data_IF_892589088850
#
_entry.id   IF_892589088850
#
_cell.length_a   1.000
_cell.length_b   1.000
_cell.length_c   1.000
_cell.angle_alpha   90.00
_cell.angle_beta   90.00
_cell.angle_gamma   90.00
#
_symmetry.space_group_name_H-M   'P 1'
#
loop_
_entity.id
_entity.type
_entity.pdbx_description
1 polymer ?
#
# COMPACT_ATOMS: atom_id res chain seq x y z
N UNK A 1 16.98 -0.64 -13.95
CA UNK A 1 16.33 0.16 -13.33
C UNK A 1 16.90 1.08 -12.19
N UNK A 2 16.32 2.20 -11.87
CA UNK A 2 17.09 3.02 -10.85
C UNK A 2 16.98 2.89 -9.50
N UNK A 3 18.44 2.79 -9.21
CA UNK A 3 18.41 2.33 -7.15
C UNK A 3 18.08 3.87 -6.56
N UNK A 4 17.13 3.30 -5.69
CA UNK A 4 16.61 4.46 -4.66
C UNK A 4 17.12 4.26 -3.32
N UNK A 5 17.22 5.77 -2.72
CA UNK A 5 17.87 5.40 -1.46
C UNK A 5 16.62 4.98 -0.51
N UNK A 6 16.60 4.92 0.94
CA UNK A 6 16.33 4.68 2.09
C UNK A 6 14.41 5.49 1.90
N UNK A 7 15.29 7.18 2.09
CA UNK A 7 14.11 7.86 2.13
C UNK A 7 12.96 7.63 1.09
N UNK A 8 13.58 7.31 -0.39
CA UNK A 8 12.47 7.26 -1.59
C UNK A 8 11.97 6.14 -1.83
N UNK A 9 11.73 5.17 -0.73
CA UNK A 9 11.13 3.90 -0.88
C UNK A 9 9.83 3.58 0.42
N UNK A 10 9.08 2.72 -0.09
CA UNK A 10 7.47 2.92 0.70
C UNK A 10 7.17 1.21 0.10
N UNK A 11 7.48 0.99 1.21
CA UNK A 11 6.89 -1.26 1.53
C UNK A 11 5.21 -0.79 1.77
N UNK A 12 4.56 -1.04 0.95
CA UNK A 12 3.14 -1.36 1.13
C UNK A 12 1.90 -2.45 0.94
N UNK A 13 1.89 -2.82 2.37
CA UNK A 13 0.62 -4.62 1.86
C UNK A 13 -0.63 -3.86 1.53
N UNK A 14 -0.75 -4.11 0.91
CA UNK A 14 -2.24 -4.17 -0.06
C UNK A 14 -3.44 -5.26 0.79
N UNK A 15 -4.47 -5.05 1.66
CA UNK A 15 -4.92 -5.81 2.52
C UNK A 15 -6.17 -6.05 2.78
N UNK A 16 -7.41 -6.83 2.72
CA UNK A 16 -9.03 -6.89 3.42
C UNK A 16 -9.33 -8.00 3.07
N UNK A 17 -10.59 -8.42 2.83
CA UNK A 17 -11.62 -9.30 3.06
C UNK A 17 -11.65 -9.85 1.23
N UNK A 18 -11.70 -11.02 0.58
CA UNK A 18 -11.82 -11.71 0.08
C UNK A 18 -12.61 -10.39 -0.96
N UNK A 19 -12.62 -10.15 -2.65
CA UNK A 19 -13.35 -9.38 -3.47
C UNK A 19 -13.62 -7.98 -3.14
N UNK A 20 -12.77 -7.51 -2.16
CA UNK A 20 -12.64 -6.25 -2.01
C UNK A 20 -12.09 -4.96 -2.71
N UNK A 21 -11.48 -5.70 -4.35
CA UNK A 21 -11.19 -5.36 -5.20
C UNK A 21 -9.14 -4.73 -5.18
N UNK A 22 -8.62 -5.74 -4.02
CA UNK A 22 -6.96 -5.33 -3.93
C UNK A 22 -6.36 -5.52 -4.75
N UNK A 23 -6.31 -6.52 -5.67
CA UNK A 23 -5.53 -7.08 -6.95
C UNK A 23 -5.81 -5.96 -8.11
N UNK A 24 -6.93 -5.87 -8.07
CA UNK A 24 -7.36 -4.90 -9.43
C UNK A 24 -6.75 -2.85 -8.91
N UNK A 25 -7.03 -2.94 -7.85
CA UNK A 25 -6.39 -1.66 -7.22
C UNK A 25 -4.68 -1.61 -7.28
N UNK A 26 -4.32 -2.36 -7.25
CA UNK A 26 -2.76 -2.42 -7.39
C UNK A 26 -1.77 -2.39 -8.84
N UNK A 27 -2.88 -3.45 -9.75
CA UNK A 27 -2.81 -3.55 -10.99
C UNK A 27 -2.77 -1.86 -11.63
N UNK A 28 -4.11 -1.33 -10.86
CA UNK A 28 -4.17 -0.08 -11.91
C UNK A 28 -3.02 1.06 -11.36
N UNK A 29 -2.77 1.10 -9.83
CA UNK A 29 -1.72 1.54 -9.36
C UNK A 29 -0.16 1.22 -10.19
N UNK A 30 0.01 0.49 -10.49
CA UNK A 30 1.21 0.03 -11.35
C UNK A 30 0.82 0.14 -13.00
N UNK A 31 -0.04 0.26 -13.31
CA UNK A 31 -0.39 1.03 -14.57
C UNK A 31 -0.27 2.65 -14.73
N UNK A 32 -0.94 2.99 -13.82
CA UNK A 32 -0.87 4.80 -13.68
C UNK A 32 -0.35 5.41 -13.54
N UNK A 33 0.97 4.81 -12.41
CA UNK A 33 2.51 5.38 -12.32
C UNK A 33 3.00 5.41 -13.42
N UNK A 34 3.01 4.26 -14.87
CA UNK A 34 3.50 3.60 -15.45
C UNK A 34 4.44 2.55 -15.92
N UNK A 35 4.67 2.20 -14.47
CA UNK A 35 5.42 0.89 -14.09
C UNK A 35 4.74 -0.43 -14.95
N UNK A 36 3.74 -0.33 -15.41
CA UNK A 36 3.03 -1.59 -16.34
C UNK A 36 2.46 -0.89 -17.36
N UNK A 37 2.38 -1.50 -18.34
CA UNK A 37 2.07 -0.82 -19.58
C UNK A 37 0.63 -1.46 -20.10
N UNK A 38 0.18 -2.30 -19.09
CA UNK A 38 -0.60 -3.01 -19.16
C UNK A 38 -2.01 -2.12 -17.99
N UNK A 39 -3.36 -2.28 -17.79
CA UNK A 39 -3.97 -2.45 -17.11
C UNK A 39 -5.31 -4.20 -17.50
N UNK A 40 -4.58 -4.40 -16.26
CA UNK A 40 -5.10 -6.43 -16.51
C UNK A 40 -6.71 -5.78 -15.64
N UNK A 41 -7.20 -7.10 -15.84
CA UNK A 41 -8.50 -7.51 -15.15
C UNK A 41 -8.48 -9.01 -14.58
N UNK A 42 -9.24 -9.27 -13.37
CA UNK A 42 -8.85 -10.36 -12.70
C UNK A 42 -10.07 -11.30 -13.70
N UNK A 43 -11.18 -11.03 -14.05
CA UNK A 43 -12.22 -11.68 -15.08
C UNK A 43 -11.72 -12.25 -16.09
N UNK A 44 -10.45 -11.67 -16.52
CA UNK A 44 -9.58 -11.68 -17.72
C UNK A 44 -8.23 -12.70 -17.95
N UNK A 45 -8.04 -13.06 -16.34
CA UNK A 45 -6.69 -13.60 -15.93
C UNK A 45 -5.22 -12.40 -15.97
N UNK A 46 -5.63 -11.43 -16.32
CA UNK A 46 -4.61 -10.60 -16.90
C UNK A 46 -3.92 -9.91 -15.69
N UNK A 47 -4.22 -9.56 -14.98
CA UNK A 47 -3.68 -8.67 -13.39
C UNK A 47 -2.23 -9.52 -13.39
N UNK A 48 -1.46 -8.09 -13.05
CA UNK A 48 -0.15 -8.06 -12.72
C UNK A 48 0.26 -9.32 -11.53
N UNK A 49 -0.58 -9.58 -10.42
CA UNK A 49 -0.08 -10.33 -9.04
C UNK A 49 -0.89 -11.95 -9.11
N UNK A 50 -1.70 -11.50 -9.73
CA UNK A 50 -2.46 -13.26 -9.55
C UNK A 50 -2.09 -13.89 -11.91
N UNK A 51 -0.82 -14.11 -11.35
CA UNK A 51 -0.37 -14.98 -12.81
C UNK A 51 0.12 -16.32 -12.26
N UNK A 52 -0.65 -16.96 -11.50
CA UNK A 52 -0.33 -18.41 -11.32
C UNK A 52 -1.58 -18.96 -12.05
N UNK A 53 -1.82 -20.29 -12.63
CA UNK A 53 -3.05 -21.12 -13.38
C UNK A 53 -4.00 -21.00 -12.38
N UNK A 54 -3.40 -21.59 -11.30
CA UNK A 54 -4.86 -21.51 -9.81
C UNK A 54 -5.05 -20.45 -9.53
N UNK A 55 -4.78 -19.24 -10.03
CA UNK A 55 -5.31 -18.12 -9.23
C UNK A 55 -5.94 -17.08 -10.60
N UNK A 56 -5.56 -17.62 -11.56
CA UNK A 56 -6.35 -17.41 -12.79
C UNK A 56 -7.75 -18.27 -13.26
N UNK A 57 -7.43 -19.37 -13.15
CA UNK A 57 -8.79 -20.43 -12.87
C UNK A 57 -9.89 -20.02 -11.54
N UNK A 58 -9.33 -19.73 -10.64
CA UNK A 58 -10.42 -19.30 -9.37
C UNK A 58 -10.59 -17.83 -9.11
N UNK A 59 -9.93 -17.19 -10.22
CA UNK A 59 -10.40 -15.52 -10.45
C UNK A 59 -9.97 -15.32 -8.90
N UNK A 60 -8.97 -15.52 -8.21
CA UNK A 60 -8.96 -14.94 -6.60
C UNK A 60 -7.27 -14.77 -6.29
N UNK A 61 -6.28 -14.28 -5.44
CA UNK A 61 -5.19 -14.76 -5.26
C UNK A 61 -4.86 -15.90 -4.60
N UNK A 62 -3.86 -16.30 -4.16
CA UNK A 62 -3.64 -17.74 -3.08
C UNK A 62 -2.36 -17.14 -2.68
N UNK A 63 -1.69 -16.92 -3.30
CA UNK A 63 -0.29 -16.56 -2.52
C UNK A 63 -0.08 -14.76 -2.99
N UNK A 64 0.97 -14.31 -1.90
CA UNK A 64 1.44 -12.93 -1.64
C UNK A 64 1.95 -12.62 -3.15
N UNK A 65 1.33 -11.64 -3.63
CA UNK A 65 2.62 -10.98 -5.28
C UNK A 65 2.66 -9.55 -5.04
N UNK A 66 3.97 -9.42 -5.82
CA UNK A 66 5.26 -8.02 -5.68
C UNK A 66 4.55 -7.31 -6.59
N UNK A 67 4.07 -5.88 -6.35
CA UNK A 67 3.87 -4.94 -7.66
C UNK A 67 4.89 -4.10 -7.62
N UNK A 68 4.90 -3.21 -8.65
CA UNK A 68 5.98 -1.82 -8.51
C UNK A 68 5.20 -0.87 -8.94
N UNK A 69 5.38 0.66 -7.97
CA UNK A 69 5.10 2.01 -8.72
C UNK A 69 5.85 2.45 -8.56
N UNK A 70 6.55 3.52 -9.26
CA UNK A 70 7.43 4.41 -9.71
C UNK A 70 6.58 5.91 -9.70
N UNK A 71 6.92 6.85 -8.24
CA UNK A 71 6.08 8.07 -8.29
C UNK A 71 6.41 9.22 -7.89
N UNK A 72 6.30 10.25 -7.86
CA UNK A 72 6.91 11.62 -7.56
C UNK A 72 8.39 11.22 -6.77
N UNK A 73 9.57 10.49 -7.95
CA UNK A 73 10.88 10.24 -7.31
C UNK A 73 10.92 9.01 -6.34
N UNK A 74 10.08 8.21 -6.30
CA UNK A 74 9.83 7.25 -5.05
C UNK A 74 9.26 5.81 -5.46
N UNK A 75 10.03 4.83 -5.00
CA UNK A 75 9.55 3.60 -5.26
C UNK A 75 8.92 3.03 -4.44
N UNK A 76 7.57 2.56 -4.79
CA UNK A 76 6.51 2.02 -3.97
C UNK A 76 6.76 0.53 -4.39
N UNK A 77 7.01 -0.34 -3.51
CA UNK A 77 7.03 -1.78 -3.43
C UNK A 77 5.44 -1.84 -2.91
N UNK A 78 4.57 -2.79 -3.77
CA UNK A 78 3.34 -3.05 -3.65
C UNK A 78 3.45 -4.66 -3.43
N UNK A 79 2.79 -4.96 -1.58
CA UNK A 79 2.81 -6.37 -1.63
C UNK A 79 1.20 -6.40 -1.80
N UNK A 80 0.44 -7.37 -2.82
CA UNK A 80 -0.61 -7.80 -2.89
C UNK A 80 -1.07 -9.06 -2.30
N UNK A 81 -2.06 -8.93 -1.96
CA UNK A 81 -2.42 -10.02 -0.38
C UNK A 81 -3.70 -10.71 -0.73
N UNK A 82 -3.98 -12.14 -0.69
CA UNK A 82 -5.06 -13.10 -0.67
C UNK A 82 -5.83 -12.27 0.29
N UNK A 83 -7.31 -12.55 0.03
CA UNK A 83 -8.04 -11.46 0.90
C UNK A 83 -9.36 -13.03 1.65
N UNK A 84 -9.35 -13.95 1.06
CA UNK A 84 -9.59 -15.40 1.85
C UNK A 84 -9.11 -15.65 2.88
N UNK A 85 -9.51 -15.93 4.27
CA UNK A 85 -9.03 -16.42 5.33
C UNK A 85 -8.36 -17.69 5.44
N UNK A 86 -8.43 -18.86 4.15
CA UNK A 86 -7.75 -20.03 3.53
C UNK A 86 -6.56 -19.74 3.78
N UNK A 87 -5.98 -18.60 3.23
CA UNK A 87 -4.38 -17.66 2.41
C UNK A 87 -4.10 -16.56 3.43
N UNK A 88 -4.87 -16.70 5.19
CA UNK A 88 -4.60 -15.47 5.82
C UNK A 88 -3.23 -15.57 6.43
N UNK A 89 -2.60 -16.95 6.30
CA UNK A 89 -1.20 -16.84 6.39
C UNK A 89 -0.32 -16.03 5.66
N UNK A 90 -0.18 -15.55 4.58
CA UNK A 90 0.11 -15.10 3.20
C UNK A 90 -0.30 -13.05 3.39
N UNK A 91 -1.48 -12.87 4.44
CA UNK A 91 -1.18 -11.43 4.69
C UNK A 91 -0.79 -11.17 5.77
N UNK A 92 -0.83 -11.95 6.83
CA UNK A 92 0.59 -12.06 7.98
C UNK A 92 1.59 -11.69 7.05
N UNK A 93 2.36 -12.35 6.70
CA UNK A 93 3.71 -12.62 5.51
C UNK A 93 3.58 -11.17 5.18
N UNK A 94 2.56 -10.56 4.13
CA UNK A 94 3.11 -9.30 3.90
C UNK A 94 2.57 -8.04 4.76
N UNK A 95 1.93 -8.11 5.40
CA UNK A 95 2.51 -6.80 6.49
C UNK A 95 3.77 -7.35 7.69
N UNK A 96 4.45 -7.72 7.79
CA UNK A 96 5.20 -8.81 8.59
C UNK A 96 6.10 -7.94 7.52
N UNK A 97 6.41 -8.04 5.84
CA UNK A 97 6.71 -7.35 4.94
C UNK A 97 7.20 -5.75 4.98
N UNK A 98 6.18 -5.27 5.33
CA UNK A 98 5.51 -3.67 4.71
C UNK A 98 6.49 -2.70 5.66
N UNK A 99 6.14 -1.38 5.82
CA UNK A 99 6.13 -0.20 5.83
C UNK A 99 5.07 0.35 6.53
N UNK A 100 3.81 -0.08 6.18
CA UNK A 100 2.37 0.36 5.99
C UNK A 100 1.40 -0.24 5.23
N UNK A 101 0.30 -0.26 5.44
CA UNK A 101 -0.61 -1.01 4.55
C UNK A 101 -1.97 0.08 4.28
N UNK A 102 -2.64 -0.46 3.27
CA UNK A 102 -3.60 0.11 2.80
C UNK A 102 -4.94 -1.33 2.96
N UNK A 103 -5.32 -0.59 3.43
CA UNK A 103 -6.67 -1.61 3.75
C UNK A 103 -8.17 -1.27 2.96
N UNK A 104 -7.77 -2.37 2.16
CA UNK A 104 -9.18 -2.00 1.01
C UNK A 104 -10.57 -2.68 1.22
N UNK A 105 -11.28 -2.20 1.30
CA UNK A 105 -13.09 -2.24 1.33
C UNK A 105 -13.74 -1.89 0.46
N UNK A 106 -14.92 -3.04 0.32
CA UNK A 106 -16.03 -2.83 -1.00
C UNK A 106 -16.86 -1.57 -0.52
N UNK A 107 -17.42 -0.85 -1.30
CA UNK A 107 -18.14 -0.19 -1.59
C UNK A 107 -19.84 -0.30 -1.32
N UNK A 108 -19.35 -1.70 -1.72
CA UNK A 108 -20.98 -2.73 -1.58
C UNK A 108 -21.34 -3.45 -0.15
N UNK A 109 -19.93 -4.03 0.32
CA UNK A 109 -20.33 -5.06 1.35
C UNK A 109 -19.84 -4.45 2.70
N UNK A 110 -18.77 -3.67 2.93
CA UNK A 110 -18.37 -2.75 3.65
C UNK A 110 -17.33 -3.37 4.59
N UNK A 111 -17.25 -3.17 6.05
CA UNK A 111 -16.71 -4.26 6.90
C UNK A 111 -16.98 -5.80 6.91
N UNK A 112 -16.14 -6.43 6.46
CA UNK A 112 -16.08 -8.22 6.38
C UNK A 112 -14.80 -8.46 7.53
N UNK A 113 -15.41 -10.08 7.81
CA UNK A 113 -14.47 -10.75 8.86
C UNK A 113 -12.68 -10.79 8.16
N UNK A 114 -12.21 -10.83 6.98
CA UNK A 114 -11.27 -10.55 6.51
C UNK A 114 -10.64 -9.21 6.53
N UNK A 115 -11.10 -8.00 6.54
CA UNK A 115 -10.75 -6.73 6.89
C UNK A 115 -10.56 -6.49 8.45
N UNK A 116 -11.55 -7.57 9.16
CA UNK A 116 -11.41 -7.06 10.85
C UNK A 116 -10.25 -8.00 11.42
N UNK A 117 -9.62 -8.97 10.65
CA UNK A 117 -8.65 -10.03 11.04
C UNK A 117 -7.64 -9.31 10.56
N UNK A 118 -7.50 -8.74 9.16
CA UNK A 118 -6.12 -8.02 9.22
C UNK A 118 -5.85 -6.35 9.56
N UNK A 119 -7.07 -6.20 10.61
CA UNK A 119 -6.74 -4.95 11.39
C UNK A 119 -6.09 -4.78 12.48
N UNK A 120 -7.00 -6.10 13.15
CA UNK A 120 -6.28 -6.72 13.96
C UNK A 120 -4.50 -7.43 13.92
N UNK A 121 -4.68 -7.58 12.92
CA UNK A 121 -2.64 -7.63 12.82
C UNK A 121 -2.09 -6.34 12.91
N UNK A 122 -2.60 -5.45 11.70
CA UNK A 122 -1.91 -4.19 11.76
C UNK A 122 -1.88 -3.62 13.42
N UNK A 123 -3.23 -3.58 14.01
CA UNK A 123 -2.99 -2.73 15.40
C UNK A 123 -1.99 -3.55 15.97
N UNK A 124 -1.51 -4.89 16.19
CA UNK A 124 -0.47 -5.37 16.58
C UNK A 124 1.02 -5.23 16.19
N UNK A 125 0.62 -5.26 15.35
CA UNK A 125 2.27 -4.48 14.21
C UNK A 125 2.32 -3.57 14.59
N UNK A 126 1.64 -2.20 15.28
CA UNK A 126 1.34 -0.85 15.08
C UNK A 126 1.74 -0.52 14.15
N UNK A 127 1.45 -0.84 12.63
CA UNK A 127 1.62 -0.39 11.35
C UNK A 127 0.61 0.42 11.01
N UNK A 128 1.20 1.74 10.16
CA UNK A 128 0.54 3.15 9.72
C UNK A 128 -0.56 2.44 8.36
N UNK A 129 -1.44 3.16 8.86
CA UNK A 129 -2.33 2.78 7.65
C UNK A 129 -3.12 3.40 6.65
N UNK A 130 -3.74 3.49 5.75
CA UNK A 130 -5.04 3.90 4.86
C UNK A 130 -5.77 2.92 4.45
N UNK A 131 -7.18 3.49 4.68
CA UNK A 131 -8.62 3.07 4.69
C UNK A 131 -8.68 3.17 2.64
N UNK A 132 -9.39 2.45 1.96
CA UNK A 132 -9.45 2.88 0.39
C UNK A 132 -10.71 2.05 0.58
N UNK A 133 -11.93 2.48 0.13
CA UNK A 133 -12.94 1.84 -0.43
C UNK A 133 -12.76 1.85 -1.80
N UNK A 134 -12.65 0.62 -2.32
CA UNK A 134 -12.69 0.50 -3.31
C UNK A 134 -14.29 -0.59 -4.15
N UNK A 135 -14.58 -0.08 -5.06
CA UNK A 135 -15.71 -0.54 -6.20
C UNK A 135 -16.54 0.36 -6.13
N UNK A 136 -15.98 1.80 -6.14
CA UNK A 136 -17.37 3.05 -5.99
C UNK A 136 -18.15 3.19 -7.16
N UNK A 137 -17.31 2.55 -8.08
CA UNK A 137 -18.47 1.89 -9.44
C UNK A 137 -19.35 0.93 -9.29
N UNK A 138 -19.37 0.50 -8.80
CA UNK A 138 -20.52 -1.21 -8.42
C UNK A 138 -21.70 -0.76 -7.65
N UNK A 139 -22.77 -1.17 -9.02
CA UNK A 139 -24.02 -1.46 -8.45
C UNK A 139 -24.43 -1.51 -6.38
N UNK A 140 -25.47 -0.56 -6.06
CA UNK A 140 -25.15 -0.95 -4.72
C UNK A 140 -23.81 -0.16 -3.76
N UNK A 141 -23.09 0.62 -4.51
CA UNK A 141 -22.44 1.32 -3.81
C UNK A 141 -23.11 1.93 -2.73
N UNK A 142 -22.56 2.38 -1.77
CA UNK A 142 -22.93 2.89 -0.63
C UNK A 142 -21.80 3.79 0.18
N UNK A 143 -21.30 4.96 0.14
CA UNK A 143 -19.56 5.30 0.83
C UNK A 143 -20.40 5.65 2.44
N UNK A 144 -21.48 6.37 2.92
CA UNK A 144 -21.87 6.59 3.75
C UNK A 144 -22.19 5.51 5.00
N UNK A 145 -23.01 4.86 4.05
CA UNK A 145 -23.24 2.97 4.94
C UNK A 145 -22.13 2.37 5.54
N UNK A 146 -20.88 2.34 4.32
CA UNK A 146 -19.83 1.84 4.44
C UNK A 146 -19.05 2.92 5.48
N UNK A 147 -18.60 4.08 5.64
CA UNK A 147 -18.35 4.88 6.57
C UNK A 147 -18.80 4.44 7.80
N UNK A 148 -20.04 4.63 7.57
CA UNK A 148 -20.51 4.60 9.24
C UNK A 148 -20.26 3.02 9.84
N UNK A 149 -20.10 2.19 9.14
CA UNK A 149 -19.81 0.19 9.10
C UNK A 149 -18.16 0.41 10.09
N UNK A 150 -17.24 1.21 8.85
CA UNK A 150 -16.17 1.34 9.16
C UNK A 150 -15.73 1.98 10.70
N UNK A 151 -16.74 2.82 11.56
CA UNK A 151 -16.73 3.53 12.53
C UNK A 151 -17.44 3.09 13.50
N UNK A 152 -18.14 1.84 13.65
CA UNK A 152 -18.85 1.43 14.30
C UNK A 152 -17.79 -0.05 14.54
N UNK A 153 -17.16 -1.06 13.38
CA UNK A 153 -17.08 -1.81 13.65
C UNK A 153 -15.81 -2.69 13.15
N UNK A 154 -14.45 -1.35 12.83
CA UNK A 154 -13.39 -1.03 12.82
C UNK A 154 -12.15 -0.30 14.06
N UNK A 155 -12.53 1.70 13.83
CA UNK A 155 -12.03 2.40 14.58
C UNK A 155 -12.64 3.34 14.72
N UNK A 156 -13.24 4.13 15.18
CA UNK A 156 -13.58 6.36 15.78
C UNK A 156 -12.55 6.89 14.71
N UNK A 157 -11.22 6.62 14.49
CA UNK A 157 -10.19 7.13 14.27
C UNK A 157 -9.69 7.31 13.23
N UNK A 158 -11.17 6.77 12.45
CA UNK A 158 -11.09 6.83 11.01
C UNK A 158 -11.73 7.99 10.59
N UNK A 159 -11.14 8.94 9.19
CA UNK A 159 -11.59 9.84 8.85
C UNK A 159 -11.44 10.01 7.26
N UNK A 160 -12.26 10.86 6.92
CA UNK A 160 -12.45 10.89 5.45
C UNK A 160 -11.42 11.98 4.89
N UNK A 161 -10.87 12.11 4.07
CA UNK A 161 -9.79 12.48 3.09
C UNK A 161 -10.44 13.01 1.86
N UNK A 162 -11.42 12.32 1.51
CA UNK A 162 -11.84 12.28 0.28
C UNK A 162 -13.33 11.81 0.34
N UNK A 163 -13.87 12.63 -0.58
CA UNK A 163 -16.00 12.46 -0.57
C UNK A 163 -16.44 11.98 -1.71
N UNK A 164 -16.99 10.84 -2.49
CA UNK A 164 -17.45 10.60 -3.76
C UNK A 164 -18.40 11.51 -4.40
N UNK A 165 -18.50 12.06 -5.77
CA UNK A 165 -19.21 12.79 -5.97
C UNK A 165 -19.67 11.50 -7.25
N UNK A 166 -21.10 11.41 -6.91
CA UNK A 166 -21.62 10.07 -7.51
C UNK A 166 -21.32 8.65 -6.70
N UNK A 167 -22.09 8.04 -7.07
CA UNK A 167 -21.38 6.77 -6.70
C UNK A 167 -22.77 4.90 -7.76
N UNK A 168 -21.82 4.05 -7.48
CA UNK A 168 -22.13 3.19 -8.69
C UNK A 168 -21.80 3.75 -10.16
N UNK A 169 -22.89 3.51 -10.75
CA UNK A 169 -23.04 4.01 -12.41
C UNK A 169 -22.63 5.57 -12.55
N UNK A 170 -23.16 6.26 -11.45
CA UNK A 170 -22.93 7.60 -11.35
C UNK A 170 -21.84 8.00 -10.73
N UNK A 171 -20.93 7.38 -10.69
CA UNK A 171 -19.63 7.67 -9.93
C UNK A 171 -18.42 8.23 -10.53
N UNK A 172 -18.02 9.58 -10.93
CA UNK A 172 -17.68 9.88 -11.79
C UNK A 172 -16.75 11.49 -11.45
N UNK A 173 -16.49 11.59 -10.01
CA UNK A 173 -15.61 12.48 -9.39
C UNK A 173 -15.33 12.22 -8.04
N UNK A 174 -14.19 12.69 -7.39
CA UNK A 174 -14.32 12.38 -5.74
C UNK A 174 -13.53 14.23 -5.99
N UNK A 175 -13.89 14.74 -4.36
CA UNK A 175 -13.63 16.10 -3.94
C UNK A 175 -13.04 15.52 -2.89
N UNK A 176 -11.33 15.95 -3.04
CA UNK A 176 -10.28 16.24 -2.37
C UNK A 176 -10.60 17.14 -1.23
N UNK A 177 -10.49 16.86 -0.28
CA UNK A 177 -10.58 17.92 1.65
C UNK A 177 -9.64 18.37 1.51
N UNK A 178 -8.00 17.82 1.27
CA UNK A 178 -7.06 18.88 1.19
C UNK A 178 -7.09 20.43 0.31
N UNK A 179 -7.40 20.20 -0.80
CA UNK A 179 -7.22 21.32 -1.76
C UNK A 179 -8.75 21.67 -1.84
N UNK A 180 -9.76 21.07 -1.16
CA UNK A 180 -11.18 22.21 -1.49
C UNK A 180 -11.55 22.13 -3.01
N UNK A 181 -11.05 21.13 -3.51
CA UNK A 181 -11.12 20.99 -4.94
C UNK A 181 -12.01 19.23 -5.83
N UNK A 182 -12.51 19.53 -6.81
CA UNK A 182 -13.46 17.99 -7.43
C UNK A 182 -12.33 17.67 -8.47
N UNK A 183 -11.84 16.56 -8.22
CA UNK A 183 -11.25 15.64 -9.56
C UNK A 183 -12.82 15.05 -9.99
N UNK A 184 -12.68 15.65 -11.36
CA UNK A 184 -13.63 14.90 -12.27
C UNK A 184 -13.13 14.08 -13.29
N UNK A 185 -13.74 12.78 -13.15
CA UNK A 185 -13.08 12.15 -14.75
C UNK A 185 -13.57 12.40 -15.57
N UNK A 186 -13.16 11.55 -16.62
CA UNK A 186 -13.74 10.84 -17.94
C UNK A 186 -13.99 9.95 -18.55
N UNK A 187 -15.65 9.81 -18.46
CA UNK A 187 -15.62 8.00 -19.10
C UNK A 187 -14.73 7.48 -19.58
N UNK A 188 -14.09 6.27 -19.99
CA UNK A 188 -13.07 5.36 -21.00
C UNK A 188 -12.08 5.98 -21.09
N UNK A 189 -11.68 7.11 -19.93
CA UNK A 189 -9.99 7.31 -19.73
C UNK A 189 -9.01 6.30 -18.18
N UNK A 190 -8.31 5.48 -18.92
CA UNK A 190 -7.67 4.43 -18.24
C UNK A 190 -6.75 4.66 -17.52
N UNK A 191 -6.38 5.85 -17.72
CA UNK A 191 -5.09 6.02 -16.97
C UNK A 191 -5.10 7.16 -15.83
N UNK A 192 -6.16 6.97 -15.06
CA UNK A 192 -6.52 7.73 -13.52
C UNK A 192 -6.45 9.80 -13.94
N UNK A 193 -6.85 10.27 -15.48
CA UNK A 193 -6.63 11.06 -15.43
C UNK A 193 -7.76 12.29 -15.18
N UNK A 194 -8.36 13.23 -14.45
CA UNK A 194 -9.16 14.26 -14.02
C UNK A 194 -8.98 15.54 -14.27
N UNK A 195 -9.77 16.31 -14.79
CA UNK A 195 -10.10 17.77 -14.20
C UNK A 195 -10.39 18.38 -13.08
N UNK A 196 -9.62 19.33 -12.71
CA UNK A 196 -9.95 19.94 -11.17
C UNK A 196 -10.73 20.86 -11.54
N UNK A 197 -11.86 20.90 -10.77
CA UNK A 197 -13.06 21.47 -10.89
C UNK A 197 -12.95 22.54 -9.18
N UNK A 198 -13.99 23.59 -9.14
CA UNK A 198 -14.42 23.54 -7.87
C UNK A 198 -15.23 22.36 -7.01
N UNK A 199 -15.81 22.53 -6.60
CA UNK A 199 -17.03 21.48 -5.19
C UNK A 199 -18.08 21.77 -6.25
N UNK A 200 -18.83 20.96 -6.53
CA UNK A 200 -19.88 21.41 -6.87
C UNK A 200 -21.20 21.69 -6.39
N UNK A 201 -21.87 22.77 -6.59
CA UNK A 201 -22.48 22.84 -5.08
C UNK A 201 -23.80 22.42 -4.44
N UNK A 202 -23.86 21.03 -5.20
CA UNK A 202 -24.63 20.24 -4.45
C UNK A 202 -23.84 19.66 -3.72
N UNK A 203 -22.65 19.54 -3.25
CA UNK A 203 -21.51 18.70 -2.56
C UNK A 203 -21.25 19.57 -1.63
N UNK A 204 -21.35 21.48 -1.76
CA UNK A 204 -20.96 21.96 -0.99
C UNK A 204 -20.71 22.23 0.80
N UNK A 205 -22.40 21.90 1.39
CA UNK A 205 -22.84 21.54 2.66
C UNK A 205 -21.79 20.34 3.04
N UNK A 206 -21.91 19.24 2.36
CA UNK A 206 -20.98 17.84 2.59
C UNK A 206 -19.72 18.16 2.81
N UNK A 207 -18.85 18.60 1.96
CA UNK A 207 -17.67 19.14 1.75
C UNK A 207 -17.35 20.22 3.44
N UNK A 208 -17.94 21.42 3.41
CA UNK A 208 -17.96 21.86 4.07
C UNK A 208 -17.66 21.22 5.70
N UNK A 209 -18.69 20.42 6.32
CA UNK A 209 -18.62 19.50 7.25
C UNK A 209 -17.61 18.37 7.77
N UNK A 210 -16.86 18.20 6.71
CA UNK A 210 -15.99 16.96 6.23
C UNK A 210 -14.72 17.67 6.70
N UNK A 211 -14.49 18.71 6.01
CA UNK A 211 -13.30 19.60 5.70
C UNK A 211 -13.21 20.14 7.27
N UNK A 212 -14.01 20.61 7.89
CA UNK A 212 -14.32 20.96 9.36
C UNK A 212 -13.38 20.17 10.11
N UNK A 213 -14.22 18.97 10.40
CA UNK A 213 -14.17 17.66 11.04
C UNK A 213 -12.30 17.21 10.71
N UNK A 214 -12.16 17.14 9.30
CA UNK A 214 -10.85 16.68 9.34
C UNK A 214 -9.68 17.98 9.86
N UNK A 215 -10.20 19.09 9.68
CA UNK A 215 -8.75 20.25 10.30
C UNK A 215 -9.01 20.18 11.77
N UNK A 216 -10.00 20.33 12.14
CA UNK A 216 -10.15 20.29 13.83
C UNK A 216 -9.55 18.71 14.30
N UNK A 217 -9.41 17.68 13.62
CA UNK A 217 -9.13 16.35 13.92
C UNK A 217 -7.43 16.41 13.75
N UNK A 218 -7.34 16.80 13.06
CA UNK A 218 -5.74 17.04 12.60
C UNK A 218 -5.42 17.95 13.44
N UNK A 219 -5.58 19.37 13.82
CA UNK A 219 -5.24 20.11 14.90
C UNK A 219 -5.51 19.67 15.85
N UNK A 220 -5.95 18.87 16.89
CA UNK A 220 -6.16 18.36 18.04
C UNK A 220 -5.12 17.17 18.29
N UNK A 221 -4.36 16.77 17.33
CA UNK A 221 -2.80 15.76 17.55
C UNK A 221 -1.88 16.74 17.40
N UNK A 222 -1.64 17.67 17.47
CA UNK A 222 -0.72 18.86 17.74
C UNK A 222 -1.04 19.90 18.77
N UNK A 223 0.00 20.00 19.86
CA UNK A 223 -0.54 21.34 20.93
C UNK A 223 -0.75 22.91 19.94
N UNK A 224 0.56 22.98 19.58
CA UNK A 224 0.42 24.20 18.62
C UNK A 224 -0.25 24.27 17.45
N UNK A 225 -0.98 23.15 16.88
CA UNK A 225 -1.93 23.50 15.88
C UNK A 225 -3.36 23.70 16.24
N UNK A 226 -3.71 22.82 17.69
CA UNK A 226 -5.11 23.17 18.28
C UNK A 226 -5.14 24.50 19.01
N UNK A 227 -4.09 25.09 19.46
CA UNK A 227 -4.27 26.48 19.98
C UNK A 227 -4.58 27.77 18.84
N UNK A 228 -3.68 27.74 17.47
CA UNK A 228 -4.18 28.37 16.50
C UNK A 228 -5.43 28.12 15.67
N UNK A 229 -5.87 27.00 16.30
CA UNK A 229 -7.13 26.77 15.23
C UNK A 229 -8.21 27.38 16.22
N UNK A 230 -8.15 27.20 17.59
CA UNK A 230 -8.98 27.67 18.43
C UNK A 230 -9.16 29.42 18.29
N UNK A 231 -7.64 29.84 18.21
CA UNK A 231 -7.57 31.54 17.89
C UNK A 231 -8.21 31.74 16.73
N UNK A 232 -8.98 30.80 15.60
CA UNK A 232 -9.57 31.41 14.02
C UNK A 232 -8.18 31.53 13.54
N UNK A 233 -7.06 30.77 13.56
CA UNK A 233 -5.77 31.19 12.68
C UNK A 233 -6.26 30.14 11.32
N UNK A 234 -5.38 30.63 10.68
CA UNK A 234 -4.96 29.66 9.43
C UNK A 234 -3.95 28.74 9.28
N UNK A 235 -4.12 27.51 9.64
CA UNK A 235 -3.70 25.97 9.32
C UNK A 235 -3.52 26.17 7.34
N UNK A 236 -2.32 26.55 7.36
CA UNK A 236 -1.61 25.49 5.51
C UNK A 236 -1.70 24.39 5.54
N UNK A 237 -2.23 23.67 4.34
CA UNK A 237 -2.33 22.95 3.91
C UNK A 237 -0.85 22.19 4.14
N UNK A 238 0.37 22.05 3.95
CA UNK A 238 1.36 21.86 4.62
C UNK A 238 1.55 21.30 5.93
N UNK A 239 1.12 22.22 7.14
CA UNK A 239 1.13 21.95 8.36
C UNK A 239 0.22 20.72 8.47
N UNK A 240 -0.96 20.71 7.66
CA UNK A 240 -1.91 19.78 8.07
C UNK A 240 -1.23 18.48 7.49
N UNK A 241 -0.50 18.07 6.15
CA UNK A 241 -0.21 17.27 5.38
C UNK A 241 1.02 16.52 6.71
N UNK A 242 1.75 17.52 7.09
CA UNK A 242 2.82 17.39 8.14
C UNK A 242 2.30 16.74 9.40
N UNK A 243 1.48 17.16 10.50
CA UNK A 243 0.56 16.90 11.32
C UNK A 243 0.06 15.80 11.34
N UNK A 244 -0.93 15.21 9.54
CA UNK A 244 -1.56 14.33 9.43
C UNK A 244 -0.73 12.61 9.57
N UNK A 245 0.54 12.98 8.79
CA UNK A 245 1.82 12.15 8.71
C UNK A 245 2.55 11.55 9.96
N UNK A 246 2.56 12.61 11.15
CA UNK A 246 2.89 12.39 12.37
C UNK A 246 1.84 11.46 13.03
N UNK A 247 0.36 11.46 12.79
CA UNK A 247 -0.80 10.70 13.42
C UNK A 247 -0.93 9.75 13.24
N UNK A 248 -0.54 9.54 11.28
CA UNK A 248 -0.55 8.28 11.08
C UNK A 248 0.62 7.10 11.16
N UNK A 249 1.30 7.59 11.76
CA UNK A 249 2.64 6.90 12.07
C UNK A 249 2.75 6.71 13.50
N UNK A 250 1.94 7.64 14.51
CA UNK A 250 1.38 7.08 16.09
C UNK A 250 0.29 6.71 15.98
N UNK A 251 -0.38 6.45 15.26
CA UNK A 251 -1.91 5.25 14.94
C UNK A 251 -2.75 6.20 15.51
N UNK A 252 -2.56 7.21 15.44
CA UNK A 252 -4.08 8.46 15.69
C UNK A 252 -5.21 8.63 15.20
N UNK A 253 -4.44 8.72 13.82
CA UNK A 253 -5.37 8.86 12.71
C UNK A 253 -5.43 7.91 11.56
N UNK A 254 -6.31 7.80 11.02
CA UNK A 254 -6.10 6.62 10.08
C UNK A 254 -7.27 7.23 8.80
N UNK A 255 -6.47 7.45 7.35
CA UNK A 255 -7.02 8.37 6.21
C UNK A 255 -8.18 7.60 5.68
N UNK A 256 -8.85 8.14 5.39
CA UNK A 256 -9.92 7.45 4.22
C UNK A 256 -10.14 8.04 2.90
N UNK A 257 -10.17 6.71 1.93
CA UNK A 257 -9.84 7.42 0.43
C UNK A 257 -10.91 6.71 -0.13
N UNK A 258 -10.92 6.80 -1.82
CA UNK A 258 -12.16 5.99 -2.05
C UNK A 258 -12.23 6.38 -3.66
N UNK A 259 -12.55 4.87 -4.41
CA UNK A 259 -11.81 5.36 -5.53
C UNK A 259 -12.36 3.85 -6.35
N UNK A 260 -11.85 3.29 -7.77
CA UNK A 260 -11.97 2.43 -8.74
C UNK A 260 -10.74 1.67 -8.97
N UNK A 261 -10.45 0.45 -8.92
CA UNK A 261 -8.90 0.31 -9.27
C UNK A 261 -9.40 -0.17 -10.77
N UNK A 262 -10.86 -1.09 -11.30
CA UNK A 262 -11.48 -1.21 -12.36
C UNK A 262 -11.40 0.31 -13.70
N UNK A 263 -11.73 1.88 -13.02
CA UNK A 263 -12.20 3.02 -13.62
C UNK A 263 -10.65 3.91 -13.54
N UNK A 264 -9.67 3.25 -12.61
CA UNK A 264 -8.28 4.05 -12.30
C UNK A 264 -8.99 5.19 -11.50
N UNK A 265 -9.81 5.37 -10.77
CA UNK A 265 -10.08 6.24 -10.51
C UNK A 265 -9.97 6.60 -9.04
N UNK A 266 -9.45 8.19 -8.16
CA UNK A 266 -8.81 7.79 -7.12
C UNK A 266 -7.21 7.41 -7.34
N UNK A 267 -6.54 6.83 -7.94
CA UNK A 267 -5.91 5.95 -8.27
C UNK A 267 -4.49 7.21 -7.72
N UNK A 268 -4.18 8.34 -8.52
CA UNK A 268 -3.47 9.17 -8.42
C UNK A 268 -3.47 9.80 -7.43
N UNK A 269 -4.34 9.98 -6.76
CA UNK A 269 -4.48 10.74 -5.41
C UNK A 269 -4.04 9.69 -3.99
N UNK A 270 -4.16 8.22 -4.52
CA UNK A 270 -3.46 7.46 -3.37
C UNK A 270 -2.03 7.12 -3.59
N UNK A 271 -1.73 7.17 -4.86
CA UNK A 271 -0.08 7.22 -5.20
C UNK A 271 0.27 8.09 -4.13
N UNK A 272 0.15 9.93 -4.84
CA UNK A 272 0.59 10.94 -4.35
C UNK A 272 0.77 10.38 -2.63
N UNK A 273 -0.28 10.42 -1.73
CA UNK A 273 -1.08 10.17 -0.49
C UNK A 273 0.06 9.12 0.19
N UNK A 274 0.24 7.67 -0.55
CA UNK A 274 1.12 6.97 -0.18
C UNK A 274 2.54 7.32 0.24
N UNK A 275 3.21 8.01 -1.23
CA UNK A 275 4.56 8.67 -1.17
C UNK A 275 4.46 9.84 0.18
N UNK A 276 3.91 10.67 0.56
CA UNK A 276 3.56 12.24 1.49
C UNK A 276 3.15 11.94 2.61
N UNK A 277 2.33 10.28 3.17
CA UNK A 277 1.86 10.23 4.04
C UNK A 277 2.83 8.62 4.94
N UNK A 278 2.94 8.22 4.22
CA UNK A 278 3.58 6.75 4.84
C UNK A 278 4.81 6.78 5.17
N UNK A 279 5.47 6.13 6.46
CA UNK A 279 6.91 6.25 6.35
C UNK A 279 7.69 5.68 5.12
N UNK A 280 9.21 6.11 4.87
CA UNK A 280 10.19 5.84 4.43
C UNK A 280 10.64 4.76 5.74
N UNK A 281 11.32 3.80 4.97
CA UNK A 281 12.26 2.40 5.76
C UNK A 281 13.21 3.51 6.58
N UNK A 282 13.82 5.11 5.88
CA UNK A 282 14.75 5.86 6.72
C UNK A 282 14.04 6.39 8.18
N UNK A 283 12.67 6.77 8.74
CA UNK A 283 11.66 6.89 9.38
C UNK A 283 11.42 5.95 10.15
N UNK A 284 11.62 4.27 10.13
CA UNK A 284 11.74 3.37 11.38
C UNK A 284 12.71 2.68 11.32
N UNK A 285 12.15 2.82 13.04
CA UNK A 285 14.01 2.48 13.74
C UNK A 285 13.93 1.13 13.44
N UNK A 286 15.62 0.54 13.03
CA UNK A 286 16.19 -1.14 12.41
C UNK A 286 16.23 -1.33 13.56
N UNK A 287 15.88 -2.31 13.64
CA UNK A 287 15.95 -3.79 14.87
C UNK A 287 17.27 -4.24 15.38
N UNK A 288 18.28 -3.74 14.78
CA UNK A 288 19.66 -4.26 14.97
C UNK A 288 20.53 -2.67 14.56
N UNK A 289 21.51 -2.68 15.48
CA UNK A 289 22.62 -1.79 15.40
C UNK A 289 23.41 -2.59 14.69
N UNK A 290 23.51 -3.60 13.39
CA UNK A 290 24.89 -4.31 12.63
C UNK A 290 24.60 -3.51 11.07
N UNK A 291 25.51 -3.77 10.89
CA UNK A 291 25.95 -3.21 9.26
C UNK A 291 25.07 -3.63 7.96
N UNK A 292 24.45 -5.00 8.53
CA UNK A 292 23.83 -5.63 7.44
C UNK A 292 22.70 -6.85 7.82
N UNK A 293 21.23 -6.33 7.49
CA UNK A 293 20.36 -7.17 7.53
C UNK A 293 19.03 -7.19 6.65
N UNK A 294 19.11 -8.59 6.13
CA UNK A 294 17.99 -8.80 5.22
C UNK A 294 17.00 -10.08 6.05
N UNK A 295 15.70 -10.18 5.43
CA UNK A 295 15.26 -10.98 5.90
C UNK A 295 14.56 -11.76 5.15
N UNK A 296 14.60 -13.45 4.60
CA UNK A 296 13.96 -13.83 3.81
C UNK A 296 11.98 -13.74 4.34
N UNK A 297 10.94 -13.36 3.94
CA UNK A 297 9.95 -13.30 4.01
C UNK A 297 8.55 -14.17 3.33
N UNK A 298 9.34 -14.77 1.92
CA UNK A 298 8.83 -16.08 0.93
C UNK A 298 9.65 -16.66 0.28
N UNK A 299 9.37 -17.89 0.23
CA UNK A 299 10.24 -18.60 -0.80
C UNK A 299 9.19 -19.45 -1.68
N UNK A 300 9.32 -18.69 -3.09
CA UNK A 300 8.51 -19.13 -4.25
C UNK A 300 8.97 -20.15 -5.42
N UNK A 301 8.48 -21.57 -4.85
CA UNK A 301 9.06 -22.25 -6.06
C UNK A 301 8.21 -22.04 -7.48
N UNK A 302 9.63 -21.91 -8.44
CA UNK A 302 9.19 -21.66 -9.91
C UNK A 302 9.28 -22.85 -10.99
N UNK A 303 8.43 -23.60 -12.17
CA UNK A 303 9.09 -24.50 -13.12
C UNK A 303 10.42 -23.47 -13.69
N UNK A 304 11.69 -24.38 -14.16
CA UNK A 304 12.83 -24.07 -14.79
C UNK A 304 13.78 -23.20 -13.94
N UNK A 305 12.97 -22.34 -12.87
CA UNK A 305 13.84 -21.49 -12.50
C UNK A 305 14.66 -22.35 -11.04
N UNK A 306 13.74 -22.93 -10.40
CA UNK A 306 13.58 -23.47 -8.71
C UNK A 306 13.22 -22.24 -8.08
N UNK A 307 13.77 -22.29 -6.68
CA UNK A 307 13.36 -21.85 -5.07
C UNK A 307 14.06 -20.23 -6.01
N UNK A 308 12.96 -18.76 -5.56
CA UNK A 308 12.92 -18.05 -5.70
C UNK A 308 12.71 -17.41 -4.04
N UNK A 309 13.58 -16.54 -3.48
CA UNK A 309 13.62 -16.26 -2.21
C UNK A 309 13.26 -14.43 -2.42
N UNK A 310 12.39 -14.15 -1.93
CA UNK A 310 11.99 -12.95 -1.59
C UNK A 310 12.22 -12.48 -0.26
N UNK A 311 12.88 -11.35 -0.08
CA UNK A 311 13.57 -10.36 0.56
C UNK A 311 13.46 -8.98 1.06
N UNK A 312 13.65 -9.01 2.39
CA UNK A 312 13.62 -7.26 2.43
C UNK A 312 15.05 -7.11 3.03
N UNK A 313 15.40 -5.86 2.23
CA UNK A 313 17.20 -5.43 3.26
C UNK A 313 16.00 -4.71 4.85
N UNK A 314 16.62 -4.78 6.19
CA UNK A 314 16.33 -3.82 6.68
C UNK A 314 17.60 -3.29 7.30
N UNK A 315 18.83 -3.44 6.76
CA UNK A 315 19.91 -2.73 7.05
C UNK A 315 20.57 -2.91 6.24
N UNK A 316 21.66 -1.81 5.88
CA UNK A 316 22.81 -1.92 4.72
C UNK A 316 22.22 -1.99 3.50
N UNK A 317 23.01 -2.34 2.38
CA UNK A 317 22.91 -2.68 0.99
C UNK A 317 23.63 -3.72 0.47
N UNK A 318 23.05 -4.24 -0.43
CA UNK A 318 24.05 -5.70 -1.04
C UNK A 318 23.63 -5.95 -2.58
N UNK A 319 25.37 -5.92 -2.77
CA UNK A 319 25.12 -5.96 -4.95
C UNK A 319 25.12 -7.16 -5.25
N UNK A 320 25.25 -7.36 -6.56
CA UNK A 320 24.83 -8.46 -7.51
C UNK A 320 26.10 -9.21 -6.78
N UNK A 321 26.23 -11.21 -6.30
CA UNK A 321 27.15 -11.16 -5.93
C UNK A 321 28.01 -11.07 -4.40
N UNK A 322 27.14 -9.96 -3.81
CA UNK A 322 27.09 -10.38 -2.60
C UNK A 322 27.24 -11.20 -2.08
N UNK A 323 28.16 -11.62 -0.88
CA UNK A 323 28.35 -13.01 -0.02
C UNK A 323 27.56 -12.58 1.36
N UNK A 324 26.23 -13.21 1.82
CA UNK A 324 25.70 -12.84 3.14
C UNK A 324 26.32 -14.13 3.87
N UNK A 325 25.68 -13.77 5.31
CA UNK A 325 25.97 -15.44 6.18
C UNK A 325 24.11 -15.33 6.58
N UNK A 326 23.79 -17.09 6.59
CA UNK A 326 22.64 -16.97 7.38
C UNK A 326 22.77 -17.93 8.53
N UNK A 327 21.82 -16.75 9.24
CA UNK A 327 22.13 -16.48 11.19
C UNK A 327 21.92 -18.43 11.23
N UNK A 328 20.48 -18.35 10.99
CA UNK A 328 19.61 -19.72 11.40
C UNK A 328 20.04 -21.30 10.93
N UNK A 329 20.96 -21.10 9.94
CA UNK A 329 21.72 -22.54 9.20
C UNK A 329 23.13 -22.06 9.41
N UNK A 330 24.20 -21.25 9.70
CA UNK A 330 25.70 -21.05 10.05
C UNK A 330 26.03 -21.08 8.74
N UNK A 331 25.84 -20.84 7.91
CA UNK A 331 25.92 -20.83 5.93
C UNK A 331 26.26 -19.52 5.43
N UNK A 332 26.91 -19.51 4.39
CA UNK A 332 26.87 -18.39 3.59
C UNK A 332 26.86 -18.66 1.87
N UNK A 333 25.93 -17.66 1.95
CA UNK A 333 25.26 -17.86 0.54
C UNK A 333 25.33 -16.47 -0.48
N UNK A 334 25.44 -16.56 -1.88
CA UNK A 334 25.93 -15.64 -2.45
C UNK A 334 24.76 -15.26 -3.65
N UNK A 335 24.80 -14.01 -3.33
CA UNK A 335 23.39 -13.37 -3.53
C UNK A 335 23.79 -12.93 -5.19
N UNK A 336 23.33 -14.20 -6.04
CA UNK A 336 23.46 -13.95 -7.99
C UNK A 336 22.36 -13.49 -8.48
N UNK A 337 22.26 -12.77 -9.48
CA UNK A 337 21.32 -12.59 -10.35
C UNK A 337 20.51 -11.90 -9.20
N UNK A 338 20.93 -10.58 -8.53
CA UNK A 338 19.85 -10.09 -7.46
C UNK A 338 18.52 -9.04 -8.69
N UNK A 339 17.46 -9.30 -8.15
CA UNK A 339 16.20 -8.91 -9.05
C UNK A 339 15.32 -8.15 -8.10
N UNK A 340 14.48 -7.62 -8.72
CA UNK A 340 13.14 -7.22 -8.22
C UNK A 340 12.23 -7.45 -9.11
N UNK A 341 10.88 -8.13 -8.27
CA UNK A 341 10.14 -8.52 -8.86
C UNK A 341 8.60 -7.42 -8.93
N UNK A 342 7.95 -7.79 -10.09
CA UNK A 342 6.88 -7.08 -10.58
C UNK A 342 5.77 -8.27 -11.36
N UNK A 343 4.80 -8.74 -10.97
CA UNK A 343 4.60 -10.27 -11.11
C UNK A 343 5.16 -11.33 -11.40
N UNK A 344 4.77 -11.78 -12.33
CA UNK A 344 5.96 -12.76 -12.69
C UNK A 344 7.15 -12.25 -13.06
N UNK A 345 7.41 -11.12 -13.66
CA UNK A 345 8.60 -10.40 -13.87
C UNK A 345 9.46 -10.22 -12.96
N UNK A 346 10.69 -10.65 -13.63
CA UNK A 346 12.52 -10.14 -12.74
C UNK A 346 12.64 -9.55 -13.70
N UNK A 347 13.26 -8.22 -12.80
CA UNK A 347 14.09 -7.20 -13.09
C UNK A 347 15.85 -7.34 -12.79
N UNK A 348 16.97 -7.52 -13.32
CA UNK A 348 17.61 -7.85 -12.64
C UNK A 348 18.80 -5.74 -11.86
N UNK A 349 19.05 -6.28 -10.84
CA UNK A 349 19.38 -4.63 -10.33
C UNK A 349 20.69 -5.12 -10.05
N UNK A 350 21.89 -4.08 -9.85
CA UNK A 350 22.98 -4.03 -9.75
C UNK A 350 23.22 -3.99 -7.24
N UNK A 351 22.11 -3.09 -7.39
CA UNK A 351 22.43 -2.97 -6.11
C UNK A 351 20.62 -2.99 -5.82
N UNK A 352 20.56 -3.29 -4.04
CA UNK A 352 19.47 -3.63 -3.26
C UNK A 352 19.78 -2.76 -2.37
N UNK A 353 19.55 -1.78 -2.18
CA UNK A 353 19.67 -0.56 -0.79
C UNK A 353 18.72 -1.05 0.07
N UNK A 354 19.06 -0.18 1.30
CA UNK A 354 18.06 -0.39 2.83
C UNK A 354 17.01 -0.26 2.99
N UNK A 355 16.35 -0.87 3.14
CA UNK A 355 14.47 -1.23 2.94
C UNK A 355 13.80 -1.22 1.91
N UNK A 356 14.73 -2.01 0.62
CA UNK A 356 14.05 -2.33 -0.41
C UNK A 356 13.66 -3.69 -0.21
N UNK A 357 12.72 -4.59 -1.45
CA UNK A 357 12.48 -5.80 -1.20
C UNK A 357 13.45 -5.80 -2.47
N UNK A 358 13.55 -7.54 -2.49
CA UNK A 358 14.34 -7.79 -3.39
C UNK A 358 14.03 -9.27 -4.03
N UNK A 359 14.69 -9.91 -4.79
CA UNK A 359 14.04 -11.53 -4.96
C UNK A 359 15.41 -11.99 -5.74
N UNK A 360 16.11 -13.42 -4.89
CA UNK A 360 17.41 -13.87 -5.54
C UNK A 360 17.09 -15.48 -5.56
N UNK A 361 17.50 -15.87 -6.67
CA UNK A 361 16.98 -17.38 -6.70
C UNK A 361 18.30 -18.45 -7.05
N UNK A 362 17.95 -19.48 -6.56
CA UNK A 362 18.93 -20.72 -6.22
C UNK A 362 19.98 -20.84 -5.39
N UNK A 363 19.25 -19.99 -3.93
CA UNK A 363 20.02 -20.41 -2.88
C UNK A 363 19.41 -21.79 -2.25
N UNK A 364 20.76 -22.48 -1.19
CA UNK A 364 20.79 -24.19 -1.06
C UNK A 364 20.42 -23.58 -0.11
N UNK A 365 20.84 -23.02 0.98
CA UNK A 365 19.90 -23.76 2.65
C UNK A 365 19.56 -22.42 3.35
N UNK A 366 18.42 -21.81 1.98
CA UNK A 366 18.30 -20.09 2.79
C UNK A 366 16.41 -20.52 2.18
N UNK A 367 15.45 -20.93 3.44
CA UNK A 367 14.12 -20.86 3.84
C UNK A 367 13.35 -19.13 3.96
N UNK A 368 12.13 -19.38 4.19
CA UNK A 368 11.13 -18.42 4.62
C UNK A 368 11.25 -18.31 5.79
N UNK A 369 11.55 -17.16 6.13
CA UNK A 369 12.12 -16.32 8.03
C UNK A 369 13.34 -16.55 8.15
N UNK A 370 14.29 -17.28 7.19
CA UNK A 370 15.62 -17.09 7.69
C UNK A 370 16.41 -15.40 7.24
N UNK A 371 17.54 -15.33 8.05
CA UNK A 371 17.86 -13.55 8.28
C UNK A 371 19.30 -13.65 7.72
N UNK A 372 19.66 -12.83 6.75
CA UNK A 372 20.71 -12.41 6.29
C UNK A 372 21.50 -11.57 6.64
N UNK A 373 22.89 -11.99 7.24
CA UNK A 373 23.70 -10.78 8.12
C UNK A 373 24.80 -10.69 7.16
N UNK A 374 26.37 -10.16 8.28
CA UNK A 374 27.60 -9.79 7.44
C UNK A 374 27.72 -11.05 8.83
N UNK A 375 28.88 -12.02 8.78
CA UNK A 375 29.47 -13.02 9.05
C UNK A 375 30.33 -12.64 10.23
N UNK A 376 30.50 -11.42 10.13
CA UNK A 376 31.53 -10.69 11.55
C UNK A 376 31.07 -10.14 12.69
N UNK A 377 29.23 -9.69 12.03
CA UNK A 377 27.97 -9.55 13.02
C UNK A 377 27.08 -10.26 12.81
N UNK A 378 26.70 -11.16 13.06
CA UNK A 378 25.67 -12.43 13.43
C UNK A 378 24.28 -11.86 14.04
N UNK A 379 23.12 -11.89 13.64
CA UNK A 379 22.27 -11.70 14.22
C UNK A 379 21.34 -12.75 14.29
#
# INVERSE_FOLDING_TARGET
>A
MKVYDTTHIRNVAFVGHGGSGKTSLVDALAFVSGSSRRHGNVSDGTTLTDYSQDEIERQHSIGLGLGLAEWMDTKINMIDTPGYLDFFGEAVTGLHAADAAVVVLSATSGVEVGTEKVWEVCDHLHLPRILFISLMDKEHADFERVFADIKEHLSPKVLPVEIPVGDGSDFHGIINLFSGKAHMYQAGTKSGEYQEVDVPEEYAERFAAYSEQLTETVAATDDSLIERYLEGQEISREEVVTAMKRAIIAGEIVPLFVGSGELTFGTRALLTKMVELFPSPAEIESPADVPLVGRVFKTISEPHVGDVSLFRMYRGSVQNGSVVFNSEHEVTEKLNHLSVQQGKDRYEVSQLAEGDIGSVAKLKDTHTNDTFCSQQSPV
#
